data_IF_328588804043
#
_entry.id   IF_328588804043
#
_cell.length_a   1.000
_cell.length_b   1.000
_cell.length_c   1.000
_cell.angle_alpha   90.00
_cell.angle_beta   90.00
_cell.angle_gamma   90.00
#
_symmetry.space_group_name_H-M   'P 1'
#
loop_
_entity.id
_entity.type
_entity.pdbx_description
1 polymer ?
#
# COMPACT_ATOMS: atom_id res chain seq x y z
N UNK A 1 20.67 -56.80 38.46
CA UNK A 1 20.85 -55.97 38.76
C UNK A 1 22.19 -55.39 37.42
N UNK A 2 21.07 -55.48 36.02
CA UNK A 2 21.68 -55.43 34.64
C UNK A 2 21.81 -53.89 34.14
N UNK A 3 22.99 -53.16 34.13
CA UNK A 3 22.74 -52.36 33.39
C UNK A 3 22.96 -52.15 32.01
N UNK A 4 22.26 -52.33 31.19
CA UNK A 4 22.05 -52.22 29.67
C UNK A 4 22.51 -50.33 29.35
N UNK A 5 23.54 -50.53 28.45
CA UNK A 5 24.16 -49.04 28.59
C UNK A 5 23.27 -48.70 26.90
N UNK A 6 22.54 -48.15 26.97
CA UNK A 6 22.30 -47.84 25.48
C UNK A 6 22.92 -46.81 24.60
N UNK A 7 23.84 -47.13 24.28
CA UNK A 7 24.41 -46.38 23.20
C UNK A 7 23.57 -45.79 21.86
N UNK A 8 23.66 -44.28 21.78
CA UNK A 8 22.72 -43.80 21.30
C UNK A 8 23.70 -43.72 19.68
N UNK A 9 23.19 -44.60 18.53
CA UNK A 9 24.64 -44.53 17.08
C UNK A 9 24.29 -42.86 16.89
N UNK A 10 25.63 -42.04 16.22
CA UNK A 10 25.53 -40.99 15.10
C UNK A 10 25.10 -41.63 14.13
N UNK A 11 24.15 -41.33 13.97
CA UNK A 11 24.00 -40.91 12.27
C UNK A 11 24.77 -40.23 11.54
N UNK A 12 25.46 -40.46 11.06
CA UNK A 12 26.17 -40.20 9.80
C UNK A 12 25.33 -39.71 8.60
N UNK A 13 25.34 -38.87 7.81
CA UNK A 13 24.68 -38.00 6.94
C UNK A 13 24.72 -38.98 5.71
N UNK A 14 23.58 -40.50 6.00
CA UNK A 14 23.86 -41.34 4.93
C UNK A 14 22.97 -40.77 3.76
N UNK A 15 23.60 -40.26 2.10
CA UNK A 15 22.74 -39.94 1.24
C UNK A 15 21.50 -40.73 0.87
N UNK A 16 20.43 -40.11 0.53
CA UNK A 16 19.45 -40.52 0.61
C UNK A 16 19.22 -42.03 -0.76
N UNK A 17 18.82 -42.72 -0.10
CA UNK A 17 18.89 -44.03 -1.78
C UNK A 17 17.90 -44.22 -2.37
N UNK A 18 16.94 -43.00 -2.24
CA UNK A 18 15.68 -42.98 -2.92
C UNK A 18 15.44 -42.03 -3.94
N UNK A 19 15.11 -42.24 -5.32
CA UNK A 19 15.13 -41.97 -6.68
C UNK A 19 15.01 -40.20 -6.61
N UNK A 20 15.85 -39.38 -6.99
CA UNK A 20 16.17 -38.03 -7.01
C UNK A 20 15.29 -37.63 -7.28
N UNK A 21 14.24 -37.14 -6.43
CA UNK A 21 13.24 -36.00 -6.82
C UNK A 21 14.31 -34.38 -6.82
N UNK A 22 14.67 -34.14 -7.94
CA UNK A 22 15.47 -33.35 -8.21
C UNK A 22 15.76 -32.17 -7.28
N UNK A 23 15.96 -32.00 -6.30
CA UNK A 23 15.66 -30.73 -4.55
C UNK A 23 16.50 -30.14 -5.47
N UNK A 24 16.91 -29.16 -6.20
CA UNK A 24 17.92 -28.42 -6.91
C UNK A 24 17.34 -28.09 -8.03
N UNK A 25 16.91 -26.33 -8.46
CA UNK A 25 16.33 -26.13 -9.86
C UNK A 25 17.16 -25.37 -9.99
N UNK A 26 17.34 -24.45 -11.31
CA UNK A 26 18.72 -23.51 -11.93
C UNK A 26 19.43 -24.03 -11.74
N UNK A 27 19.97 -24.92 -11.85
CA UNK A 27 21.30 -25.72 -11.92
C UNK A 27 22.12 -25.41 -9.89
N UNK A 28 20.85 -25.91 -9.14
CA UNK A 28 21.53 -25.67 -7.48
C UNK A 28 21.61 -24.35 -7.17
N UNK A 29 20.79 -23.48 -7.59
CA UNK A 29 20.91 -21.90 -7.06
C UNK A 29 19.44 -21.83 -6.29
N UNK A 30 18.61 -22.86 -6.87
CA UNK A 30 17.15 -22.95 -6.09
C UNK A 30 16.87 -24.04 -4.78
N UNK A 31 17.14 -24.38 -4.13
CA UNK A 31 15.71 -25.43 -3.29
C UNK A 31 14.62 -25.81 -3.08
N UNK A 32 13.74 -26.17 -3.48
CA UNK A 32 12.48 -26.96 -3.50
C UNK A 32 12.26 -27.05 -1.54
N UNK A 33 11.96 -26.53 -0.46
CA UNK A 33 11.98 -27.10 0.60
C UNK A 33 10.92 -28.60 0.40
N UNK A 34 9.80 -28.60 0.29
CA UNK A 34 9.24 -29.47 -0.24
C UNK A 34 9.97 -30.71 -0.38
N UNK A 35 10.37 -31.28 -1.35
CA UNK A 35 12.10 -31.70 -2.08
C UNK A 35 12.65 -32.02 -1.27
N UNK A 36 13.23 -31.08 -0.57
CA UNK A 36 13.97 -31.34 0.49
C UNK A 36 13.68 -31.85 1.99
N UNK A 37 12.39 -31.89 2.54
CA UNK A 37 12.04 -32.52 3.50
C UNK A 37 11.53 -34.21 3.14
N UNK A 38 11.21 -34.03 1.64
CA UNK A 38 10.88 -35.80 1.52
C UNK A 38 12.78 -36.44 1.27
N UNK A 39 13.81 -35.66 0.79
CA UNK A 39 15.21 -36.38 0.45
C UNK A 39 15.27 -36.74 1.97
N UNK A 40 15.25 -36.04 3.22
CA UNK A 40 15.46 -36.00 4.40
C UNK A 40 15.03 -36.89 5.29
N UNK A 41 13.63 -36.89 4.84
CA UNK A 41 12.38 -37.51 5.65
C UNK A 41 12.03 -39.19 5.16
N UNK A 42 12.00 -38.99 3.64
CA UNK A 42 11.36 -40.28 3.23
C UNK A 42 9.77 -39.49 2.84
N UNK A 43 9.19 -39.05 3.09
CA UNK A 43 7.45 -38.88 3.30
C UNK A 43 7.30 -37.52 2.59
N UNK A 44 6.27 -37.35 2.34
CA UNK A 44 5.78 -36.17 1.58
C UNK A 44 4.88 -35.27 2.60
N UNK A 45 5.32 -34.03 2.92
CA UNK A 45 5.00 -32.89 4.14
C UNK A 45 3.64 -32.44 4.04
N UNK A 46 3.41 -32.74 5.15
CA UNK A 46 1.62 -31.64 5.67
C UNK A 46 2.35 -30.50 5.39
N UNK A 47 1.59 -29.38 5.09
CA UNK A 47 2.29 -27.88 5.50
C UNK A 47 1.28 -26.68 6.09
N UNK A 48 1.97 -26.12 6.70
CA UNK A 48 1.53 -24.87 7.08
C UNK A 48 2.18 -23.73 7.04
N UNK A 49 1.63 -22.74 6.96
CA UNK A 49 2.07 -21.47 5.91
C UNK A 49 1.35 -20.34 6.55
N UNK A 50 2.11 -19.33 7.59
CA UNK A 50 1.81 -18.06 7.62
C UNK A 50 2.66 -16.98 7.41
N UNK A 51 1.88 -16.26 6.51
CA UNK A 51 2.12 -14.78 5.33
C UNK A 51 2.41 -13.35 6.28
N UNK A 52 3.30 -12.88 5.92
CA UNK A 52 2.86 -11.35 6.26
C UNK A 52 3.60 -11.40 7.75
N UNK A 53 4.97 -11.82 7.69
CA UNK A 53 5.70 -11.87 9.48
C UNK A 53 6.65 -11.20 9.46
N UNK A 54 7.05 -10.45 10.80
CA UNK A 54 8.35 -9.80 10.33
C UNK A 54 9.73 -10.79 10.57
N UNK A 55 10.16 -11.65 9.63
CA UNK A 55 10.64 -12.84 9.63
C UNK A 55 12.24 -12.11 10.09
N UNK A 56 12.99 -11.30 9.89
CA UNK A 56 14.05 -10.81 10.63
C UNK A 56 14.17 -11.07 12.39
N UNK A 57 12.92 -11.05 13.21
CA UNK A 57 12.77 -10.80 13.85
C UNK A 57 12.61 -12.23 14.81
N UNK A 58 11.80 -13.12 13.83
CA UNK A 58 11.45 -14.46 13.91
C UNK A 58 13.41 -15.76 14.02
N UNK A 59 13.64 -14.96 12.55
CA UNK A 59 15.00 -15.41 12.48
C UNK A 59 15.99 -15.42 14.10
N UNK A 60 16.15 -13.82 14.56
CA UNK A 60 16.57 -13.70 15.64
C UNK A 60 15.99 -14.40 16.79
N UNK A 61 14.51 -14.84 17.01
CA UNK A 61 14.23 -15.27 18.09
C UNK A 61 14.48 -17.05 18.06
N UNK A 62 14.58 -17.66 16.13
CA UNK A 62 15.30 -18.87 16.48
C UNK A 62 16.23 -19.18 17.29
N UNK A 63 17.15 -18.09 17.09
CA UNK A 63 18.30 -18.34 18.09
C UNK A 63 18.27 -18.65 19.26
N UNK A 64 17.33 -17.85 20.23
CA UNK A 64 17.11 -18.22 21.68
C UNK A 64 15.75 -18.98 21.64
N UNK A 65 15.73 -20.28 20.61
CA UNK A 65 14.96 -21.50 20.70
C UNK A 65 13.62 -21.46 21.24
N UNK A 66 13.20 -20.25 20.05
CA UNK A 66 11.48 -20.38 19.95
C UNK A 66 10.77 -21.65 19.20
N UNK A 67 11.71 -22.40 18.51
CA UNK A 67 11.50 -23.16 17.27
C UNK A 67 11.57 -24.76 18.17
N UNK A 68 12.08 -24.82 19.56
CA UNK A 68 12.71 -26.08 19.64
C UNK A 68 14.26 -26.06 19.53
N UNK A 69 14.61 -27.52 19.46
CA UNK A 69 15.74 -27.96 19.48
C UNK A 69 15.99 -28.14 17.96
N UNK A 70 17.17 -27.13 17.47
CA UNK A 70 17.23 -27.03 15.88
C UNK A 70 18.96 -27.95 15.82
N UNK A 71 18.87 -29.02 14.79
CA UNK A 71 19.72 -30.27 14.84
C UNK A 71 20.26 -29.40 13.62
N UNK A 72 20.26 -29.20 12.10
CA UNK A 72 20.83 -28.32 11.21
C UNK A 72 20.06 -27.21 11.09
N UNK A 73 20.63 -26.56 9.68
CA UNK A 73 20.32 -25.05 9.15
C UNK A 73 20.90 -25.15 7.65
N UNK A 74 19.87 -24.37 7.03
CA UNK A 74 20.44 -24.08 5.59
C UNK A 74 20.20 -22.84 5.08
N UNK A 75 20.86 -21.88 4.69
CA UNK A 75 20.36 -20.62 4.67
C UNK A 75 21.05 -20.03 3.07
N UNK A 76 20.47 -19.39 2.66
CA UNK A 76 20.74 -18.39 1.40
C UNK A 76 20.74 -17.12 1.81
N UNK A 77 22.14 -16.82 1.92
CA UNK A 77 22.03 -14.80 1.81
C UNK A 77 22.51 -14.14 0.58
N UNK A 78 21.81 -13.27 0.46
CA UNK A 78 22.30 -12.30 -1.06
C UNK A 78 22.54 -10.87 -0.40
N UNK A 79 23.32 -10.22 -1.14
CA UNK A 79 23.71 -8.75 -0.71
C UNK A 79 23.43 -8.33 -1.84
N UNK A 80 22.38 -7.56 -1.40
CA UNK A 80 22.47 -5.67 -2.55
C UNK A 80 23.25 -4.80 -2.79
N UNK A 81 23.86 -4.46 -3.64
CA UNK A 81 24.96 -3.79 -3.95
C UNK A 81 24.16 -1.98 -3.85
N UNK A 82 22.87 -1.75 -3.89
CA UNK A 82 22.46 -0.51 -4.06
C UNK A 82 22.16 -0.16 -2.28
N UNK A 83 21.65 -1.24 -1.70
CA UNK A 83 21.11 -1.22 -0.38
C UNK A 83 22.33 -1.57 0.52
N UNK A 84 23.48 -1.93 0.11
CA UNK A 84 24.46 -2.03 0.92
C UNK A 84 24.11 -3.43 2.22
N UNK A 85 23.10 -3.73 1.64
CA UNK A 85 22.49 -5.09 3.18
C UNK A 85 22.64 -6.47 2.10
N UNK A 86 22.76 -7.37 3.71
CA UNK A 86 22.85 -8.72 3.43
C UNK A 86 21.72 -9.11 3.55
N UNK A 87 20.95 -9.76 3.10
CA UNK A 87 19.37 -10.00 3.61
C UNK A 87 19.94 -11.92 3.39
N UNK A 88 19.04 -12.34 4.43
CA UNK A 88 18.41 -14.29 4.37
C UNK A 88 17.22 -14.01 3.47
N UNK A 89 17.43 -14.45 2.22
CA UNK A 89 16.20 -14.79 1.50
C UNK A 89 15.77 -15.90 1.88
N UNK A 90 16.49 -16.96 2.24
CA UNK A 90 15.78 -18.53 2.61
C UNK A 90 16.44 -18.87 3.89
N UNK A 91 15.90 -18.85 4.53
CA UNK A 91 16.18 -20.20 5.98
C UNK A 91 15.62 -21.44 5.91
N UNK A 92 16.28 -22.62 6.07
CA UNK A 92 15.79 -23.78 6.79
C UNK A 92 16.39 -23.99 7.89
N UNK A 93 15.17 -24.50 9.26
CA UNK A 93 15.69 -24.87 10.09
C UNK A 93 15.12 -26.50 10.41
N UNK A 94 15.63 -27.20 10.35
CA UNK A 94 15.40 -28.97 10.69
C UNK A 94 14.97 -28.85 12.35
N UNK A 95 14.21 -29.53 12.81
CA UNK A 95 14.05 -29.59 14.23
C UNK A 95 14.24 -30.93 14.39
N UNK A 96 15.06 -31.25 15.54
CA UNK A 96 15.16 -32.76 16.36
C UNK A 96 13.81 -33.52 16.47
N UNK A 97 12.32 -33.01 16.17
CA UNK A 97 10.95 -33.30 16.27
C UNK A 97 11.04 -33.98 14.92
N UNK A 98 11.46 -33.24 13.67
CA UNK A 98 11.33 -33.73 12.48
C UNK A 98 10.38 -33.24 11.92
N UNK A 99 10.38 -31.61 12.28
CA UNK A 99 9.67 -30.45 11.33
C UNK A 99 10.65 -29.22 11.43
N UNK A 100 10.36 -29.29 9.55
CA UNK A 100 11.39 -28.29 9.04
C UNK A 100 11.03 -27.39 8.71
N UNK A 101 11.13 -26.03 9.07
CA UNK A 101 10.82 -24.61 8.91
C UNK A 101 11.55 -24.31 8.00
N UNK A 102 10.59 -23.47 7.01
CA UNK A 102 11.13 -22.70 5.72
C UNK A 102 10.72 -20.63 6.67
N UNK A 103 11.64 -20.16 6.70
CA UNK A 103 11.36 -18.63 6.50
C UNK A 103 12.07 -17.89 5.11
N UNK A 104 11.51 -17.01 4.46
CA UNK A 104 11.34 -16.43 3.31
C UNK A 104 10.64 -15.56 3.20
N UNK A 105 10.89 -13.93 2.38
CA UNK A 105 9.98 -13.36 1.90
C UNK A 105 8.93 -12.83 3.08
N UNK A 106 9.15 -12.76 4.18
CA UNK A 106 8.14 -12.20 4.63
C UNK A 106 6.69 -13.12 5.48
N UNK A 107 7.45 -14.39 5.04
CA UNK A 107 6.62 -15.50 5.47
C UNK A 107 6.92 -16.92 5.89
N UNK A 108 6.33 -17.66 6.73
CA UNK A 108 7.36 -19.02 7.21
C UNK A 108 6.11 -20.02 6.54
N UNK A 109 7.45 -21.17 6.46
CA UNK A 109 6.42 -22.39 5.71
C UNK A 109 6.60 -23.43 6.95
N UNK A 110 5.79 -24.45 7.84
CA UNK A 110 6.26 -25.51 8.76
C UNK A 110 5.75 -26.70 7.24
N UNK A 111 6.99 -28.01 7.38
CA UNK A 111 6.77 -29.23 6.68
C UNK A 111 6.88 -30.17 7.66
N UNK A 112 5.86 -31.19 7.84
CA UNK A 112 5.84 -32.08 9.21
C UNK A 112 5.01 -33.42 8.30
N UNK A 113 5.28 -34.44 9.33
CA UNK A 113 4.93 -35.81 9.07
C UNK A 113 3.22 -35.32 10.24
N UNK A 114 2.27 -36.32 10.08
CA UNK A 114 0.99 -36.44 10.87
C UNK A 114 1.70 -36.60 12.61
N UNK A 115 2.78 -37.56 12.23
CA UNK A 115 3.46 -38.14 13.66
C UNK A 115 3.77 -36.44 14.86
N UNK A 116 4.24 -35.50 13.63
CA UNK A 116 4.90 -34.39 14.47
C UNK A 116 3.68 -33.29 14.35
N UNK A 117 2.67 -33.12 14.09
CA UNK A 117 1.22 -32.13 13.76
C UNK A 117 0.78 -31.28 15.02
N UNK A 118 1.10 -31.67 16.13
CA UNK A 118 0.89 -31.29 17.42
C UNK A 118 2.26 -30.46 17.13
N UNK A 119 3.36 -30.84 17.64
CA UNK A 119 4.60 -29.58 17.61
C UNK A 119 4.42 -28.54 16.62
N UNK A 120 3.98 -28.51 14.94
CA UNK A 120 3.82 -28.12 14.18
C UNK A 120 3.03 -27.08 14.15
N UNK A 121 1.61 -27.30 15.26
CA UNK A 121 0.81 -26.53 15.29
C UNK A 121 0.80 -25.69 16.24
N UNK A 122 2.12 -26.07 17.31
CA UNK A 122 2.19 -25.09 18.50
C UNK A 122 3.18 -24.02 17.73
N UNK A 123 4.01 -24.50 17.14
CA UNK A 123 5.02 -23.54 16.06
C UNK A 123 3.83 -22.32 15.87
N UNK A 124 3.05 -23.45 14.47
CA UNK A 124 2.32 -22.35 13.91
C UNK A 124 1.33 -20.86 14.89
N UNK A 125 1.11 -21.37 16.06
CA UNK A 125 0.30 -21.32 16.43
C UNK A 125 1.49 -19.56 17.40
N UNK A 126 2.23 -19.96 17.66
CA UNK A 126 3.16 -18.62 17.99
C UNK A 126 3.39 -17.95 17.17
N UNK A 127 3.73 -18.14 16.18
CA UNK A 127 4.21 -17.62 14.99
C UNK A 127 3.18 -16.12 14.99
N UNK A 128 2.23 -16.30 15.00
CA UNK A 128 0.99 -15.39 14.65
C UNK A 128 1.47 -14.03 15.48
N UNK A 129 2.10 -14.09 16.72
CA UNK A 129 2.21 -13.03 17.34
C UNK A 129 3.72 -12.15 16.69
N UNK A 130 4.41 -12.89 15.83
CA UNK A 130 5.61 -11.91 14.51
C UNK A 130 4.35 -11.25 13.02
N UNK A 131 3.18 -11.40 13.45
CA UNK A 131 2.55 -10.31 12.30
C UNK A 131 2.56 -8.96 12.42
N UNK A 132 3.09 -8.56 10.80
CA UNK A 132 3.81 -7.52 10.52
C UNK A 132 1.92 -6.58 10.88
N UNK A 133 2.27 -5.83 11.55
CA UNK A 133 1.54 -4.35 11.29
C UNK A 133 1.82 -3.62 10.65
N UNK A 134 0.90 -3.19 9.52
CA UNK A 134 0.95 -2.42 8.33
C UNK A 134 1.48 -1.04 8.94
N UNK A 135 2.50 -0.28 8.66
CA UNK A 135 2.89 1.20 9.44
C UNK A 135 2.49 1.77 8.72
N UNK A 136 1.72 3.37 9.28
CA UNK A 136 0.96 3.91 8.62
C UNK A 136 1.89 4.40 7.23
N UNK A 137 1.79 5.12 6.18
CA UNK A 137 2.73 5.45 5.11
C UNK A 137 2.73 7.17 5.66
N UNK A 138 4.18 7.45 5.58
CA UNK A 138 4.94 8.61 5.72
C UNK A 138 5.51 9.61 4.51
N UNK A 139 5.29 8.69 3.45
CA UNK A 139 6.31 8.98 2.56
C UNK A 139 4.61 9.19 0.93
N UNK A 140 5.44 9.89 -0.12
CA UNK A 140 4.57 9.35 -1.12
C UNK A 140 5.62 8.81 -2.20
N UNK A 141 5.34 8.14 -3.39
CA UNK A 141 6.08 7.66 -4.18
C UNK A 141 6.09 8.70 -5.18
N UNK A 142 7.51 9.27 -6.04
CA UNK A 142 7.24 9.77 -7.90
C UNK A 142 7.70 8.63 -8.66
N UNK A 143 6.96 9.05 -9.69
CA UNK A 143 7.16 7.99 -10.60
C UNK A 143 8.58 8.27 -11.88
N UNK A 144 9.61 7.92 -11.85
CA UNK A 144 10.72 8.04 -12.49
C UNK A 144 11.11 7.21 -13.80
N UNK A 145 11.91 7.65 -14.73
CA UNK A 145 12.23 6.87 -15.98
C UNK A 145 13.57 6.40 -15.73
N UNK A 146 13.59 5.05 -15.65
CA UNK A 146 15.27 3.94 -15.45
C UNK A 146 15.36 3.69 -16.64
N UNK A 147 16.64 2.76 -16.92
CA UNK A 147 17.03 2.29 -17.93
C UNK A 147 16.55 1.00 -18.12
N UNK A 148 15.78 0.69 -17.07
CA UNK A 148 15.01 -0.80 -16.69
C UNK A 148 13.63 -0.64 -17.17
N UNK A 149 13.18 0.78 -17.22
CA UNK A 149 11.53 1.25 -17.68
C UNK A 149 11.48 2.01 -16.19
N UNK A 150 9.89 1.89 -15.68
CA UNK A 150 9.24 3.08 -14.84
C UNK A 150 9.62 2.28 -13.55
N UNK A 151 10.17 3.21 -12.31
CA UNK A 151 10.35 2.83 -10.99
C UNK A 151 9.86 3.80 -10.20
N UNK A 152 9.85 3.63 -8.99
CA UNK A 152 9.48 4.78 -8.26
C UNK A 152 10.58 5.36 -7.23
N UNK A 153 10.90 6.79 -6.83
CA UNK A 153 11.45 6.96 -5.75
C UNK A 153 10.48 7.78 -4.77
N UNK A 154 10.35 7.74 -3.32
CA UNK A 154 9.94 7.80 -2.17
C UNK A 154 10.47 9.10 -1.79
N UNK A 155 9.72 10.15 -1.27
CA UNK A 155 9.76 11.58 -0.65
C UNK A 155 8.89 11.20 0.66
N UNK A 156 8.93 12.04 1.43
CA UNK A 156 8.33 11.77 2.81
C UNK A 156 7.73 13.46 2.88
N UNK A 157 6.62 12.79 3.41
CA UNK A 157 5.52 14.11 3.13
C UNK A 157 5.34 14.41 5.12
N UNK A 158 4.77 15.85 4.80
CA UNK A 158 4.92 16.65 6.35
C UNK A 158 3.77 16.31 6.37
N UNK A 159 3.18 15.20 7.71
CA UNK A 159 1.57 15.32 8.23
C UNK A 159 0.99 16.89 8.30
N UNK A 160 0.22 17.73 7.85
CA UNK A 160 -0.82 18.28 8.27
C UNK A 160 -1.00 18.86 9.50
N UNK A 161 -1.55 19.29 10.44
CA UNK A 161 -2.35 19.64 11.31
C UNK A 161 -3.71 19.49 11.47
N UNK A 162 -5.00 19.03 11.36
CA UNK A 162 -6.00 19.22 10.74
C UNK A 162 -6.67 19.12 12.18
N UNK A 163 -7.59 19.92 12.21
CA UNK A 163 -8.92 19.89 13.23
C UNK A 163 -10.07 19.80 12.49
N UNK A 164 -11.00 18.86 12.76
CA UNK A 164 -11.68 18.55 11.70
C UNK A 164 -12.78 19.44 12.27
N UNK A 165 -13.09 19.83 12.89
CA UNK A 165 -14.14 20.54 14.14
C UNK A 165 -13.89 22.45 13.45
N UNK A 166 -12.73 22.71 12.80
CA UNK A 166 -12.71 24.53 12.58
C UNK A 166 -12.18 24.42 11.16
N UNK A 167 -11.62 23.22 10.76
CA UNK A 167 -11.09 23.60 9.47
C UNK A 167 -11.50 22.81 8.27
N UNK A 168 -12.77 21.97 8.31
CA UNK A 168 -13.85 21.31 7.29
C UNK A 168 -15.26 21.57 7.73
N UNK A 169 -16.34 21.33 6.98
CA UNK A 169 -17.81 21.44 7.62
C UNK A 169 -17.86 20.13 8.05
N UNK A 170 -19.39 20.04 8.99
CA UNK A 170 -19.46 19.27 9.71
C UNK A 170 -20.08 17.81 9.61
N UNK A 171 -20.41 17.71 8.51
CA UNK A 171 -20.67 16.94 7.25
C UNK A 171 -19.34 16.26 7.33
N UNK A 172 -18.25 16.56 6.97
CA UNK A 172 -17.19 16.34 6.18
C UNK A 172 -16.08 14.86 7.22
N UNK A 173 -16.36 15.26 8.98
CA UNK A 173 -15.80 14.72 9.44
C UNK A 173 -16.31 12.72 9.44
N UNK A 174 -17.85 12.11 8.96
CA UNK A 174 -18.45 11.31 8.80
C UNK A 174 -18.04 10.34 8.02
N UNK A 175 -17.46 11.37 6.66
CA UNK A 175 -17.42 11.35 5.27
C UNK A 175 -15.36 10.37 5.23
N UNK A 176 -14.83 11.36 6.07
CA UNK A 176 -13.53 10.97 5.84
C UNK A 176 -13.13 9.88 6.91
N UNK A 177 -14.01 9.44 8.01
CA UNK A 177 -14.10 8.06 8.78
C UNK A 177 -14.17 6.83 7.94
N UNK A 178 -15.18 7.02 7.10
CA UNK A 178 -15.51 6.56 6.13
C UNK A 178 -14.25 6.00 4.54
N UNK A 179 -13.98 7.23 4.55
CA UNK A 179 -13.00 7.30 3.49
C UNK A 179 -11.62 6.30 3.48
N UNK A 180 -11.20 6.53 5.23
CA UNK A 180 -9.88 6.06 5.67
C UNK A 180 -10.33 4.70 5.69
N UNK A 181 -11.65 4.12 6.04
CA UNK A 181 -11.73 3.04 6.36
C UNK A 181 -11.90 2.03 5.24
N UNK A 182 -12.62 2.67 3.86
CA UNK A 182 -12.95 1.79 2.97
C UNK A 182 -11.17 1.76 2.13
N UNK A 183 -10.48 3.04 1.97
CA UNK A 183 -9.12 3.20 1.35
C UNK A 183 -8.53 1.98 1.91
N UNK A 184 -8.21 1.79 3.22
CA UNK A 184 -7.25 1.01 3.64
C UNK A 184 -7.66 -0.49 3.38
N UNK A 185 -8.92 -1.28 3.27
CA UNK A 185 -9.17 -2.21 2.60
C UNK A 185 -8.15 -3.12 1.23
N UNK A 186 -7.59 -4.21 1.41
CA UNK A 186 -6.69 -4.52 0.84
C UNK A 186 -7.34 -5.44 -0.37
N UNK A 187 -6.74 -4.72 -1.70
CA UNK A 187 -7.10 -5.56 -3.05
C UNK A 187 -8.69 -5.00 -3.15
N UNK A 188 -9.03 -4.37 -3.37
CA UNK A 188 -10.31 -3.07 -3.03
C UNK A 188 -10.10 -2.35 -4.61
N UNK A 189 -10.49 -1.73 -5.69
CA UNK A 189 -10.49 -0.85 -6.59
C UNK A 189 -11.34 0.51 -5.92
N UNK A 190 -11.23 0.91 -6.47
CA UNK A 190 -12.35 2.56 -6.34
C UNK A 190 -11.56 3.49 -6.58
N UNK A 191 -12.59 4.72 -7.19
CA UNK A 191 -12.59 6.37 -7.25
C UNK A 191 -12.56 7.23 -6.39
N UNK A 192 -11.90 7.68 -5.73
CA UNK A 192 -12.37 8.94 -4.55
C UNK A 192 -11.86 10.62 -5.11
N UNK A 193 -12.90 11.18 -5.67
CA UNK A 193 -13.24 12.02 -6.19
C UNK A 193 -13.34 13.48 -5.01
N UNK A 194 -12.52 14.48 -5.01
CA UNK A 194 -12.44 15.81 -4.44
C UNK A 194 -12.61 17.10 -5.03
N UNK A 195 -13.55 17.98 -4.72
CA UNK A 195 -14.08 18.96 -5.89
C UNK A 195 -14.21 19.82 -5.02
N UNK A 196 -14.30 21.28 -5.31
CA UNK A 196 -14.72 22.32 -5.06
C UNK A 196 -13.58 23.50 -4.88
N UNK A 197 -14.00 24.56 -4.75
CA UNK A 197 -13.53 25.86 -5.38
C UNK A 197 -11.95 25.72 -4.55
N UNK A 198 -10.96 26.41 -5.73
CA UNK A 198 -9.49 26.93 -4.84
C UNK A 198 -9.37 27.07 -3.66
N UNK A 199 -8.95 26.67 -2.81
CA UNK A 199 -8.11 27.05 -1.63
C UNK A 199 -9.42 26.53 -0.07
N UNK A 200 -10.33 25.85 -0.97
CA UNK A 200 -10.73 25.17 0.46
C UNK A 200 -10.01 23.68 1.52
N UNK A 201 -9.23 23.58 0.96
CA UNK A 201 -8.16 22.45 1.79
C UNK A 201 -8.09 21.12 1.77
N UNK A 202 -8.37 20.93 0.49
CA UNK A 202 -8.06 19.41 -0.93
C UNK A 202 -7.00 19.07 -0.81
N UNK A 203 -5.74 19.94 -1.27
CA UNK A 203 -4.33 19.46 -1.13
C UNK A 203 -4.02 18.96 0.35
N UNK A 204 -4.29 20.03 1.18
CA UNK A 204 -4.28 19.67 2.53
C UNK A 204 -4.82 18.68 3.42
N UNK A 205 -5.75 18.36 2.91
CA UNK A 205 -6.73 17.05 2.98
C UNK A 205 -5.89 15.77 2.71
N UNK A 206 -5.45 15.62 1.51
CA UNK A 206 -4.53 14.50 0.59
C UNK A 206 -3.55 14.18 1.62
N UNK A 207 -2.68 15.31 1.69
CA UNK A 207 -1.30 14.99 2.48
C UNK A 207 -2.09 14.73 3.94
N UNK A 208 -2.88 14.99 4.47
CA UNK A 208 -3.35 14.26 5.92
C UNK A 208 -4.16 12.49 5.71
N UNK A 209 -4.65 12.38 4.65
CA UNK A 209 -5.18 11.22 4.15
C UNK A 209 -3.95 10.41 4.13
N UNK A 210 -3.09 10.61 3.34
CA UNK A 210 -1.70 9.68 3.19
C UNK A 210 -1.19 9.07 4.81
N UNK A 211 -1.45 10.33 5.64
CA UNK A 211 -0.76 9.48 7.30
C UNK A 211 -1.23 8.68 7.82
N UNK A 212 -3.04 8.12 7.34
CA UNK A 212 -3.67 7.18 7.51
C UNK A 212 -3.83 6.01 6.91
N UNK A 213 -3.46 6.11 5.47
CA UNK A 213 -3.14 5.15 4.82
C UNK A 213 -2.18 3.98 5.31
N UNK A 214 -2.42 2.77 4.82
CA UNK A 214 -1.58 1.45 5.00
C UNK A 214 -1.18 1.08 4.03
N UNK A 215 -0.80 1.54 2.75
CA UNK A 215 -0.52 1.27 1.44
C UNK A 215 0.47 2.09 0.55
N UNK A 216 1.02 2.07 -0.02
CA UNK A 216 1.92 2.53 -0.91
C UNK A 216 1.13 3.65 -1.65
N UNK A 217 1.66 4.68 -1.35
CA UNK A 217 0.99 5.78 -2.14
C UNK A 217 1.75 6.61 -3.28
N UNK A 218 1.70 6.37 -4.77
CA UNK A 218 1.86 6.86 -5.79
C UNK A 218 1.79 7.99 -6.54
N UNK A 219 2.25 9.36 -6.47
CA UNK A 219 2.23 10.37 -6.89
C UNK A 219 2.16 10.75 -8.51
N UNK A 220 1.25 10.74 -9.59
CA UNK A 220 1.04 10.83 -10.51
C UNK A 220 0.28 11.94 -11.37
N UNK A 221 1.52 12.45 -11.68
CA UNK A 221 0.93 13.93 -12.57
C UNK A 221 -0.53 14.21 -13.52
N UNK A 222 -0.83 14.78 -14.60
CA UNK A 222 -1.86 15.00 -15.18
C UNK A 222 -1.42 14.29 -16.26
N UNK A 223 -0.27 14.93 -16.85
CA UNK A 223 0.36 14.96 -18.08
C UNK A 223 1.07 13.03 -18.19
N UNK A 224 1.68 12.47 -16.79
CA UNK A 224 1.90 11.13 -17.14
C UNK A 224 0.78 10.10 -16.96
N UNK A 225 -0.69 10.64 -16.59
CA UNK A 225 -1.52 9.79 -16.44
C UNK A 225 -2.28 9.92 -17.51
N UNK A 226 -2.20 11.02 -18.65
CA UNK A 226 -2.46 10.63 -20.18
C UNK A 226 -2.05 9.61 -20.84
N UNK A 227 -0.75 9.48 -20.28
CA UNK A 227 0.00 8.82 -21.50
C UNK A 227 0.18 7.34 -20.84
N UNK A 228 -0.78 6.80 -19.83
CA UNK A 228 -0.69 5.46 -18.95
C UNK A 228 -1.39 4.30 -20.05
N UNK A 229 -2.11 4.67 -21.39
CA UNK A 229 -2.13 3.26 -21.96
C UNK A 229 -0.84 2.96 -22.59
N UNK A 230 -0.07 3.36 -22.67
CA UNK A 230 2.04 3.05 -23.09
C UNK A 230 1.96 1.79 -22.24
N UNK A 231 2.19 0.35 -23.60
CA UNK A 231 2.26 -0.65 -23.13
C UNK A 231 3.50 -1.11 -21.38
N UNK A 232 4.38 0.10 -21.24
CA UNK A 232 5.74 0.43 -20.38
C UNK A 232 4.88 0.57 -19.06
N UNK A 233 3.67 0.79 -18.81
CA UNK A 233 2.53 0.85 -17.69
C UNK A 233 2.09 -0.10 -17.26
N UNK A 234 1.97 -1.36 -17.75
CA UNK A 234 1.28 -2.52 -17.18
C UNK A 234 2.34 -3.36 -16.29
N UNK A 235 3.54 -3.32 -16.85
CA UNK A 235 4.87 -3.80 -15.65
C UNK A 235 4.58 -2.96 -14.26
N UNK A 236 4.99 -1.78 -14.60
CA UNK A 236 4.69 -0.68 -13.42
C UNK A 236 3.91 -1.40 -12.52
N UNK A 237 2.20 -0.79 -13.11
CA UNK A 237 1.11 -1.36 -11.96
C UNK A 237 1.19 -2.61 -11.87
N UNK A 238 1.89 -3.49 -12.30
CA UNK A 238 1.79 -4.99 -11.97
C UNK A 238 2.81 -5.59 -10.18
N UNK A 239 3.65 -4.20 -10.65
CA UNK A 239 5.01 -4.67 -9.33
C UNK A 239 4.16 -3.60 -8.34
N UNK A 240 3.24 -2.92 -8.62
CA UNK A 240 2.41 -2.12 -7.32
C UNK A 240 1.02 -2.25 -7.21
N UNK A 241 0.77 -3.86 -7.50
CA UNK A 241 -0.61 -3.73 -6.49
C UNK A 241 -0.92 -3.41 -5.10
N UNK A 242 -2.15 -2.85 -5.06
CA UNK A 242 -2.45 -2.62 -3.93
C UNK A 242 -2.36 -1.49 -3.25
N UNK A 243 -2.38 -0.67 -4.62
CA UNK A 243 -1.05 1.03 -4.22
C UNK A 243 -2.68 2.05 -4.47
N UNK A 244 -2.41 3.41 -3.58
CA UNK A 244 -3.35 4.16 -3.36
C UNK A 244 -2.45 5.24 -4.95
N UNK A 245 -2.81 5.42 -6.05
CA UNK A 245 -2.35 6.56 -6.90
C UNK A 245 -3.63 7.83 -6.47
N UNK A 246 -2.43 9.30 -6.38
CA UNK A 246 -3.26 10.00 -5.93
C UNK A 246 -2.63 11.40 -7.30
N UNK A 247 -3.64 11.86 -7.76
CA UNK A 247 -3.70 12.78 -9.08
C UNK A 247 -4.13 14.36 -8.75
N UNK A 248 -3.68 15.19 -8.42
CA UNK A 248 -3.82 16.38 -8.23
C UNK A 248 -4.47 17.24 -9.48
N UNK A 249 -4.87 18.38 -9.35
CA UNK A 249 -6.03 18.82 -10.62
C UNK A 249 -6.10 18.20 -12.27
N UNK A 250 -6.95 17.38 -11.89
CA UNK A 250 -7.66 16.27 -12.33
C UNK A 250 -8.45 16.55 -13.40
N UNK A 251 -8.65 17.73 -13.54
CA UNK A 251 -10.06 18.20 -14.62
C UNK A 251 -9.94 18.24 -15.98
N UNK A 252 -8.29 17.63 -16.44
CA UNK A 252 -8.36 17.32 -17.94
C UNK A 252 -8.40 15.90 -18.28
N UNK A 253 -8.67 15.02 -17.23
CA UNK A 253 -8.58 13.66 -17.18
C UNK A 253 -10.21 13.17 -16.85
N UNK A 254 -11.20 13.89 -16.35
CA UNK A 254 -12.52 13.73 -15.82
C UNK A 254 -13.53 14.05 -16.44
N UNK A 255 -13.08 15.07 -17.20
CA UNK A 255 -13.71 15.98 -17.94
C UNK A 255 -14.41 15.50 -19.11
N UNK A 256 -15.73 15.79 -19.76
CA UNK A 256 -16.20 14.99 -20.85
C UNK A 256 -15.50 16.05 -21.97
N UNK A 257 -15.20 15.69 -22.68
CA UNK A 257 -15.10 16.56 -24.15
C UNK A 257 -15.96 15.64 -25.11
N UNK A 258 -17.04 16.43 -25.69
CA UNK A 258 -17.81 15.41 -26.61
C UNK A 258 -16.74 15.17 -28.07
N UNK A 259 -15.84 15.60 -28.47
CA UNK A 259 -15.38 15.42 -29.67
C UNK A 259 -14.14 14.54 -29.67
N UNK A 260 -13.36 13.93 -28.50
CA UNK A 260 -11.95 13.94 -28.90
C UNK A 260 -12.10 12.41 -27.77
N UNK A 261 -12.02 11.04 -28.25
CA UNK A 261 -11.74 10.02 -27.04
C UNK A 261 -10.73 10.60 -26.32
N UNK A 262 -10.60 11.21 -25.16
CA UNK A 262 -9.58 10.85 -24.07
C UNK A 262 -9.11 9.46 -23.80
N UNK A 263 -8.18 9.02 -24.38
CA UNK A 263 -7.38 8.01 -24.20
C UNK A 263 -6.86 8.37 -22.08
N UNK A 264 -7.16 9.31 -21.52
CA UNK A 264 -6.79 9.82 -20.02
C UNK A 264 -8.31 9.49 -19.29
N UNK A 265 -9.24 9.38 -20.07
CA UNK A 265 -10.47 9.03 -19.35
C UNK A 265 -10.62 6.86 -19.36
N UNK A 266 -10.09 7.01 -20.23
CA UNK A 266 -9.80 5.43 -20.43
C UNK A 266 -9.55 4.85 -19.28
N UNK A 267 -8.13 5.19 -19.39
CA UNK A 267 -6.95 4.91 -18.25
C UNK A 267 -8.03 4.75 -16.55
N UNK A 268 -9.00 5.94 -16.29
CA UNK A 268 -9.16 5.69 -14.99
C UNK A 268 -10.50 4.79 -14.74
N UNK A 269 -11.00 4.66 -15.81
CA UNK A 269 -12.00 3.85 -16.27
C UNK A 269 -11.46 2.24 -15.93
N UNK A 270 -10.75 1.79 -16.83
CA UNK A 270 -9.89 0.52 -17.19
C UNK A 270 -9.15 0.43 -15.51
N UNK A 271 -8.62 0.92 -14.67
CA UNK A 271 -7.81 0.97 -13.43
C UNK A 271 -9.00 1.00 -12.05
N UNK A 272 -10.59 1.47 -12.50
CA UNK A 272 -11.28 1.57 -11.34
C UNK A 272 -12.80 0.60 -11.81
N UNK A 273 -12.28 -0.34 -13.21
CA UNK A 273 -13.33 -1.03 -13.73
C UNK A 273 -12.78 -2.46 -14.19
N UNK A 274 -13.32 -3.36 -14.68
CA UNK A 274 -12.57 -4.82 -15.33
C UNK A 274 -11.74 -5.39 -14.38
N UNK A 275 -11.37 -6.48 -15.36
CA UNK A 275 -10.25 -7.56 -14.99
C UNK A 275 -8.89 -7.08 -14.39
N UNK A 276 -9.05 -6.03 -14.73
CA UNK A 276 -7.42 -5.07 -14.24
C UNK A 276 -7.58 -4.66 -13.08
N UNK A 277 -8.43 -3.60 -12.97
CA UNK A 277 -8.85 -2.60 -11.71
C UNK A 277 -8.88 -3.66 -10.61
N UNK A 278 -9.78 -5.08 -10.32
CA UNK A 278 -10.56 -6.09 -10.21
C UNK A 278 -8.45 -6.49 -9.68
N UNK A 279 -7.98 -7.08 -10.43
CA UNK A 279 -6.51 -7.84 -10.32
C UNK A 279 -5.48 -6.71 -9.53
N UNK A 280 -5.20 -6.19 -9.97
CA UNK A 280 -4.77 -5.21 -9.27
C UNK A 280 -4.63 -4.58 -7.82
N UNK A 281 -6.23 -4.30 -7.84
CA UNK A 281 -6.41 -3.35 -6.21
C UNK A 281 -5.93 -2.19 -6.33
N UNK A 282 -5.89 -1.27 -7.12
CA UNK A 282 -5.22 0.01 -7.06
C UNK A 282 -6.55 0.91 -6.62
N UNK A 283 -6.39 1.62 -6.12
CA UNK A 283 -7.59 2.72 -5.65
C UNK A 283 -6.76 4.25 -6.30
N UNK A 284 -8.17 5.18 -7.14
CA UNK A 284 -7.57 6.35 -7.89
C UNK A 284 -8.42 7.38 -6.34
N UNK A 285 -7.67 8.33 -5.58
CA UNK A 285 -7.73 9.60 -5.32
C UNK A 285 -7.59 11.02 -6.35
N UNK A 286 -8.49 11.23 -6.83
CA UNK A 286 -8.39 12.47 -7.82
C UNK A 286 -8.90 13.79 -6.77
N UNK A 287 -8.42 14.98 -7.18
CA UNK A 287 -8.59 16.55 -7.09
C UNK A 287 -9.11 17.15 -8.37
N UNK A 288 -10.20 17.88 -8.00
CA UNK A 288 -10.23 19.04 -9.20
C UNK A 288 -11.06 20.12 -8.79
N UNK A 289 -11.13 21.74 -9.32
CA UNK A 289 -11.75 22.92 -9.05
C UNK A 289 -13.23 22.99 -9.90
N UNK A 290 -13.29 21.82 -10.75
CA UNK A 290 -14.54 22.29 -11.27
C UNK A 290 -15.68 21.58 -10.78
N UNK A 291 -17.26 21.83 -11.59
CA UNK A 291 -18.55 21.40 -10.53
C UNK A 291 -18.94 19.98 -11.80
N UNK A 292 -19.59 19.09 -10.35
CA UNK A 292 -19.47 18.09 -10.48
C UNK A 292 -20.58 17.25 -11.60
N UNK A 293 -21.50 18.23 -12.49
CA UNK A 293 -21.63 18.18 -13.94
C UNK A 293 -21.15 17.97 -14.58
N UNK A 294 -20.10 18.58 -15.21
CA UNK A 294 -18.70 18.39 -15.97
C UNK A 294 -17.97 17.19 -15.95
N UNK A 295 -18.01 16.83 -14.88
CA UNK A 295 -17.39 15.09 -14.94
C UNK A 295 -18.65 14.15 -15.94
N UNK A 296 -17.09 13.26 -16.09
CA UNK A 296 -17.47 12.28 -17.13
C UNK A 296 -18.51 11.22 -16.14
N UNK A 297 -19.81 11.10 -16.80
CA UNK A 297 -20.86 10.26 -15.81
C UNK A 297 -20.41 8.85 -15.73
N UNK A 298 -19.80 7.97 -16.72
CA UNK A 298 -19.05 6.73 -16.63
C UNK A 298 -18.19 6.76 -15.49
N UNK A 299 -17.35 7.71 -14.96
CA UNK A 299 -16.81 8.02 -13.80
C UNK A 299 -17.28 7.46 -12.65
N UNK A 300 -18.97 8.34 -12.72
CA UNK A 300 -19.90 8.56 -11.59
C UNK A 300 -21.22 6.62 -11.15
N UNK A 301 -20.39 6.41 -12.02
CA UNK A 301 -21.67 4.80 -11.76
C UNK A 301 -21.06 3.92 -10.55
N UNK A 302 -21.82 2.97 -9.81
CA UNK A 302 -21.79 2.88 -9.06
C UNK A 302 -21.15 1.25 -9.10
N UNK A 303 -19.81 0.69 -8.60
CA UNK A 303 -19.27 -0.12 -8.57
C UNK A 303 -17.60 0.91 -8.76
N UNK A 304 -17.62 1.44 -9.65
CA UNK A 304 -16.49 2.24 -9.93
C UNK A 304 -15.93 3.41 -8.95
N UNK A 305 -17.22 4.91 -8.29
CA UNK A 305 -17.27 5.63 -7.39
C UNK A 305 -17.27 5.05 -6.01
N UNK A 306 -16.25 5.30 -5.20
CA UNK A 306 -15.99 5.10 -4.02
C UNK A 306 -16.74 5.88 -3.12
N UNK A 307 -15.91 7.44 -3.52
CA UNK A 307 -16.77 8.13 -2.80
C UNK A 307 -16.16 9.81 -3.80
N UNK A 308 -17.19 10.64 -3.48
CA UNK A 308 -17.07 11.93 -3.95
C UNK A 308 -17.33 12.77 -2.94
N UNK A 309 -16.80 13.87 -2.78
CA UNK A 309 -16.92 14.61 -1.91
C UNK A 309 -16.23 16.38 -2.47
N UNK A 310 -17.31 17.46 -1.82
CA UNK A 310 -17.27 19.04 -2.72
C UNK A 310 -16.41 19.88 -1.21
N UNK A 311 -15.61 19.89 -1.32
CA UNK A 311 -15.28 21.01 -0.43
C UNK A 311 -15.58 22.40 -0.54
N UNK A 312 -16.59 22.89 0.00
CA UNK A 312 -16.92 23.73 0.11
C UNK A 312 -16.09 25.12 0.61
N UNK A 313 -16.30 26.57 0.70
CA UNK A 313 -15.98 27.35 1.47
C UNK A 313 -16.73 27.28 3.37
N UNK A 314 -15.64 27.31 4.54
CA UNK A 314 -16.31 26.80 5.81
C UNK A 314 -17.94 27.50 5.86
N UNK A 315 -18.93 27.46 6.39
CA UNK A 315 -20.00 27.87 7.10
C UNK A 315 -19.65 28.77 7.78
N UNK A 316 -20.85 30.33 7.59
CA UNK A 316 -20.72 31.42 8.31
C UNK A 316 -19.75 30.92 9.91
N UNK A 317 -20.84 30.17 10.67
CA UNK A 317 -19.98 29.87 12.37
C UNK A 317 -18.72 29.27 12.35
N UNK A 318 -18.20 28.43 11.19
CA UNK A 318 -16.87 27.69 11.35
C UNK A 318 -16.00 29.10 10.97
N UNK A 319 -16.27 29.85 10.04
CA UNK A 319 -15.64 30.97 9.51
C UNK A 319 -15.17 32.08 10.54
N UNK A 320 -16.38 32.95 11.52
CA UNK A 320 -16.09 33.74 12.36
C UNK A 320 -15.10 32.87 13.55
N UNK A 321 -15.58 31.87 13.99
CA UNK A 321 -14.82 30.49 14.68
C UNK A 321 -13.40 30.44 14.61
N UNK A 322 -13.12 29.87 13.49
CA UNK A 322 -11.91 29.98 12.81
C UNK A 322 -11.10 31.06 13.10
N UNK A 323 -11.88 32.41 12.46
CA UNK A 323 -10.94 34.12 12.67
C UNK A 323 -10.88 34.13 13.97
N UNK A 324 -11.63 33.79 14.72
CA UNK A 324 -11.42 34.46 16.52
C UNK A 324 -10.27 33.65 16.80
N UNK A 325 -10.14 31.72 16.39
CA UNK A 325 -9.09 31.44 16.61
C UNK A 325 -7.64 31.82 16.35
N UNK A 326 -7.56 32.52 15.39
CA UNK A 326 -6.43 33.05 14.69
C UNK A 326 -6.29 34.30 15.52
N UNK A 327 -6.96 34.75 16.18
CA UNK A 327 -6.85 36.15 16.63
C UNK A 327 -7.16 37.42 15.91
N UNK A 328 -7.95 37.32 14.71
CA UNK A 328 -8.76 38.07 13.76
C UNK A 328 -9.65 38.63 14.85
N UNK A 329 -9.88 39.80 15.22
CA UNK A 329 -10.92 40.84 15.53
C UNK A 329 -12.12 40.99 14.45
N UNK A 330 -12.38 40.50 13.83
CA UNK A 330 -13.23 40.68 12.50
C UNK A 330 -14.71 39.28 12.76
N UNK A 331 -15.78 40.12 12.42
CA UNK A 331 -16.80 39.37 11.80
C UNK A 331 -16.75 39.10 10.54
N UNK A 332 -16.66 38.07 9.73
CA UNK A 332 -17.67 38.82 8.48
C UNK A 332 -18.94 37.84 8.06
N UNK A 333 -19.54 38.43 7.14
CA UNK A 333 -20.82 37.97 7.04
C UNK A 333 -21.13 36.87 6.00
N UNK A 334 -20.00 36.35 5.22
CA UNK A 334 -19.79 35.28 4.13
C UNK A 334 -19.08 34.44 4.57
N UNK A 335 -19.70 33.14 3.86
CA UNK A 335 -18.53 31.83 4.51
C UNK A 335 -17.28 32.00 3.99
N UNK A 336 -15.78 31.50 4.38
CA UNK A 336 -14.97 32.26 3.28
C UNK A 336 -14.35 30.85 3.31
N UNK A 337 -13.29 30.60 1.95
CA UNK A 337 -12.61 29.25 1.88
C UNK A 337 -11.04 29.97 2.61
N UNK A 338 -11.31 28.26 3.26
CA UNK A 338 -9.85 28.16 4.88
C UNK A 338 -8.56 28.68 4.53
N UNK A 339 -8.32 28.74 2.92
CA UNK A 339 -7.03 29.58 2.55
C UNK A 339 -7.25 31.31 3.33
N UNK A 340 -8.16 31.98 2.59
CA UNK A 340 -8.30 32.79 2.48
C UNK A 340 -8.63 33.23 4.39
N UNK A 341 -9.05 32.36 5.33
CA UNK A 341 -9.28 32.75 6.71
C UNK A 341 -7.85 32.58 7.16
N UNK A 342 -6.92 31.59 6.58
CA UNK A 342 -5.57 31.63 7.43
C UNK A 342 -4.70 32.97 6.71
N UNK A 343 -4.93 33.28 5.25
CA UNK A 343 -3.91 34.58 4.81
C UNK A 343 -5.10 35.84 5.12
N UNK A 344 -5.93 35.77 6.00
CA UNK A 344 -6.58 37.14 5.70
C UNK A 344 -5.99 38.64 5.71
N UNK A 345 -5.14 38.85 5.90
CA UNK A 345 -4.69 39.66 5.89
C UNK A 345 -2.86 39.96 5.11
N UNK A 346 -3.15 39.33 4.59
CA UNK A 346 -2.22 39.45 3.26
C UNK A 346 -2.22 39.78 2.29
N UNK A 347 -1.18 40.85 2.03
CA UNK A 347 -1.69 41.57 0.88
C UNK A 347 -0.31 40.70 0.41
N UNK A 348 -0.76 40.41 -1.13
CA UNK A 348 0.23 39.77 -1.63
C UNK A 348 0.77 41.00 -2.77
N UNK A 349 0.66 42.21 -3.00
CA UNK A 349 0.52 43.40 -4.04
C UNK A 349 0.63 42.83 -5.67
N UNK A 350 -0.43 41.68 -5.52
CA UNK A 350 -0.92 41.20 -7.14
C UNK A 350 -2.70 41.75 -7.31
N UNK A 351 -2.66 42.74 -8.06
CA UNK A 351 -4.28 43.04 -7.90
C UNK A 351 -4.48 42.07 -9.88
N UNK A 352 -5.61 41.22 -9.18
CA UNK A 352 -5.62 40.53 -10.71
C UNK A 352 -6.62 41.51 -11.73
N UNK A 353 -6.04 41.33 -13.10
CA UNK A 353 -6.56 42.13 -13.61
C UNK A 353 -7.91 41.21 -14.27
N UNK A 354 -8.97 41.60 -13.72
CA UNK A 354 -10.28 41.10 -14.07
C UNK A 354 -10.61 41.45 -15.45
N UNK A 355 -11.02 40.18 -16.37
CA UNK A 355 -11.54 40.45 -17.86
C UNK A 355 -12.86 40.37 -17.55
N UNK A 356 -13.18 41.85 -18.00
CA UNK A 356 -14.42 42.13 -18.15
C UNK A 356 -15.24 41.21 -18.90
N UNK A 357 -16.30 40.79 -18.43
CA UNK A 357 -17.54 39.91 -18.62
C UNK A 357 -17.81 40.93 -20.26
N UNK A 358 -18.01 40.17 -21.01
CA UNK A 358 -18.37 40.52 -22.15
C UNK A 358 -19.72 40.69 -22.38
N UNK A 359 -20.30 41.58 -21.59
CA UNK A 359 -22.02 41.36 -21.99
C UNK A 359 -22.53 41.17 -23.12
N UNK A 360 -22.97 40.24 -23.62
CA UNK A 360 -23.54 40.49 -25.02
C UNK A 360 -25.11 41.68 -24.70
N UNK A 361 -25.18 42.76 -25.17
CA UNK A 361 -26.07 43.62 -25.25
C UNK A 361 -26.34 43.12 -26.53
N UNK A 362 -27.47 42.79 -26.63
CA UNK A 362 -28.82 43.31 -27.47
C UNK A 362 -30.22 41.95 -27.23
#
# INVERSE_FOLDING_TARGET
>A
MDRTTHSISKKTFEKPTYGSVDTFMNGGLMVITSKLFYSYFGQIPNIYVVDKIDDKKLRSDAAIGIFGKIIHQIARQEFDAVTQLATLNIHNFFLESGVLINVSNESMMLYFTEQNKNEALGIFEQVKKYKIKRKKTTEISLITMTKSGLETQEIAIKKPKIDFSLHYNEDFFTIHKAIVKNINKSNTNGLYLFHGHPGTGKTTYIRYLIHHLHKKVIFLSTKMAGELDNVAMTPFLLQNRNAVIVIEDAEELITSRDEVRNSNLSMLLNLTDGLMGESLGIQIVATFNTNVTNIDKALLRKGRLSTIYEFKPLTLIRTNALLNKLNYQIEVTQPLPISDIFNFNSSNNYEPKLRKAVGFGN
#
